data_IF_715420651447
#
_entry.id   IF_715420651447
#
_cell.length_a   1.000
_cell.length_b   1.000
_cell.length_c   1.000
_cell.angle_alpha   90.00
_cell.angle_beta   90.00
_cell.angle_gamma   90.00
#
_symmetry.space_group_name_H-M   'P 1'
#
loop_
_entity.id
_entity.type
_entity.pdbx_description
1 polymer ?
#
# COMPACT_ATOMS: atom_id res chain seq x y z
N UNK A 1 -11.37 -7.41 -22.77
CA UNK A 1 -10.00 -8.56 -22.71
C UNK A 1 -9.00 -7.89 -22.59
N UNK A 2 -8.21 -8.98 -21.46
CA UNK A 2 -7.16 -8.59 -20.80
C UNK A 2 -5.93 -7.95 -21.59
N UNK A 3 -5.71 -6.74 -21.24
CA UNK A 3 -3.65 -6.22 -21.64
C UNK A 3 -3.09 -7.16 -21.02
N UNK A 4 -1.90 -7.79 -21.56
CA UNK A 4 -1.13 -8.41 -20.79
C UNK A 4 -0.15 -7.57 -19.94
N UNK A 5 -0.54 -6.46 -19.87
CA UNK A 5 0.40 -5.80 -18.82
C UNK A 5 -0.20 -5.40 -17.38
N UNK A 6 -1.58 -5.66 -17.47
CA UNK A 6 -2.45 -5.71 -16.49
C UNK A 6 -2.12 -6.22 -15.09
N UNK A 7 -1.33 -7.26 -15.15
CA UNK A 7 -0.69 -7.98 -13.86
C UNK A 7 0.26 -7.25 -13.53
N UNK A 8 0.69 -6.18 -14.00
CA UNK A 8 1.47 -5.25 -13.35
C UNK A 8 1.17 -3.91 -13.02
N UNK A 9 -0.35 -3.70 -13.44
CA UNK A 9 -0.80 -2.42 -12.53
C UNK A 9 -0.59 -2.48 -11.51
N UNK A 10 -1.13 -1.03 -11.00
CA UNK A 10 -1.75 -1.19 -9.46
C UNK A 10 -2.95 -1.32 -9.42
N UNK A 11 -3.57 -2.00 -8.50
CA UNK A 11 -5.00 -2.38 -8.79
C UNK A 11 -5.26 -2.13 -6.91
N UNK A 12 -6.66 -1.14 -6.73
CA UNK A 12 -7.13 -0.97 -5.98
C UNK A 12 -8.62 -1.42 -5.59
N UNK A 13 -8.84 -2.57 -6.41
CA UNK A 13 -10.77 -3.17 -6.45
C UNK A 13 -10.48 -3.85 -5.00
N UNK A 14 -11.58 -3.17 -4.11
CA UNK A 14 -12.33 -3.68 -2.92
C UNK A 14 -12.80 -5.30 -2.94
N UNK A 15 -13.02 -5.47 -4.33
CA UNK A 15 -13.59 -7.50 -4.31
C UNK A 15 -12.61 -8.08 -3.83
N UNK A 16 -11.46 -7.68 -4.36
CA UNK A 16 -10.75 -8.56 -4.12
C UNK A 16 -9.60 -8.58 -2.40
N UNK A 17 -9.90 -7.60 -1.83
CA UNK A 17 -9.29 -7.42 -0.62
C UNK A 17 -10.17 -7.90 0.60
N UNK A 18 -9.19 -8.21 1.61
CA UNK A 18 -9.77 -9.04 3.00
C UNK A 18 -10.65 -7.92 3.53
N UNK A 19 -12.34 -8.22 3.67
CA UNK A 19 -12.86 -7.45 4.18
C UNK A 19 -12.68 -7.24 5.87
N UNK A 20 -12.11 -7.82 6.93
CA UNK A 20 -11.41 -7.00 7.51
C UNK A 20 -10.43 -6.23 7.65
N UNK A 21 -9.88 -6.35 6.56
CA UNK A 21 -9.00 -5.30 6.58
C UNK A 21 -9.55 -4.11 5.89
N UNK A 22 -10.36 -4.59 5.21
CA UNK A 22 -11.01 -3.20 4.46
C UNK A 22 -11.80 -2.23 5.52
N UNK A 23 -12.32 -3.22 6.39
CA UNK A 23 -13.18 -2.25 7.50
C UNK A 23 -12.11 -1.72 8.61
N UNK A 24 -11.06 -2.07 9.20
CA UNK A 24 -10.24 -1.21 9.60
C UNK A 24 -9.16 -0.46 9.18
N UNK A 25 -9.19 -0.55 7.56
CA UNK A 25 -8.34 0.50 7.05
C UNK A 25 -9.29 1.40 6.82
N UNK A 26 -10.63 1.51 6.39
CA UNK A 26 -12.26 2.54 6.28
C UNK A 26 -11.66 3.27 7.72
N UNK A 27 -11.77 2.86 8.72
CA UNK A 27 -11.90 3.43 10.01
C UNK A 27 -10.79 4.22 10.10
N UNK A 28 -9.64 3.78 9.90
CA UNK A 28 -8.00 4.24 10.25
C UNK A 28 -8.48 5.60 9.01
N UNK A 29 -8.54 5.20 7.92
CA UNK A 29 -8.64 6.65 7.25
C UNK A 29 -9.60 7.58 7.21
N UNK A 30 -10.82 7.30 7.74
CA UNK A 30 -11.70 8.34 8.57
C UNK A 30 -10.81 9.34 9.54
N UNK A 31 -10.57 8.72 10.47
CA UNK A 31 -10.06 8.91 11.62
C UNK A 31 -8.86 9.78 11.36
N UNK A 32 -7.67 9.87 9.66
CA UNK A 32 -7.16 10.65 9.54
C UNK A 32 -7.88 11.79 8.61
N UNK A 33 -8.65 11.77 8.05
CA UNK A 33 -9.27 12.63 7.67
C UNK A 33 -10.20 14.19 8.55
N UNK A 34 -10.38 13.11 9.41
CA UNK A 34 -11.10 13.94 10.63
C UNK A 34 -10.00 14.89 11.54
N UNK A 35 -8.76 14.21 11.51
CA UNK A 35 -7.37 14.71 11.89
C UNK A 35 -7.39 15.66 11.41
N UNK A 36 -7.65 16.24 10.15
CA UNK A 36 -7.18 17.37 8.98
C UNK A 36 -6.38 16.91 7.99
N UNK A 37 -6.00 15.56 7.86
CA UNK A 37 -5.00 15.05 6.98
C UNK A 37 -5.47 14.72 5.89
N UNK A 38 -5.04 15.24 4.33
CA UNK A 38 -5.96 14.32 3.25
C UNK A 38 -4.99 13.36 2.93
N UNK A 39 -6.22 12.11 2.47
CA UNK A 39 -5.05 10.44 1.76
C UNK A 39 -5.89 10.20 0.83
N UNK A 40 -5.20 9.35 -0.24
CA UNK A 40 -5.90 9.04 -1.32
C UNK A 40 -4.86 7.42 -1.29
N UNK A 41 -6.10 6.49 -1.54
CA UNK A 41 -5.67 5.07 -1.62
C UNK A 41 -4.79 5.07 -3.40
N UNK A 42 -3.60 4.01 -3.20
CA UNK A 42 -2.81 3.70 -4.30
C UNK A 42 -2.72 2.88 -4.92
N UNK A 43 -2.31 1.67 -3.84
CA UNK A 43 -2.23 0.05 -4.34
C UNK A 43 -3.21 -0.52 -3.07
N UNK A 44 -4.03 -1.87 -3.57
CA UNK A 44 -4.26 -2.44 -2.45
C UNK A 44 -4.26 -4.29 -3.12
N UNK A 45 -4.82 -4.51 -2.84
CA UNK A 45 -4.70 -6.48 -3.88
C UNK A 45 -3.37 -6.11 -4.97
N UNK A 46 -2.85 -7.25 -5.17
CA UNK A 46 -1.31 -7.22 -5.88
C UNK A 46 -1.51 -8.54 -6.49
N UNK A 47 -1.31 -8.87 -7.84
CA UNK A 47 -1.16 -10.11 -8.50
C UNK A 47 0.12 -10.36 -7.62
N UNK A 48 -0.06 -12.20 -8.00
CA UNK A 48 1.97 -12.98 -8.12
C UNK A 48 2.55 -11.97 -9.36
N UNK A 49 1.89 -11.87 -10.63
CA UNK A 49 3.28 -11.49 -11.21
C UNK A 49 3.49 -9.93 -11.01
N UNK A 50 2.77 -8.87 -10.40
CA UNK A 50 2.79 -7.99 -10.29
C UNK A 50 3.86 -7.87 -9.05
N UNK A 51 3.87 -8.57 -7.56
CA UNK A 51 4.91 -8.91 -6.63
C UNK A 51 6.15 -9.02 -7.63
N UNK A 52 6.34 -10.13 -8.70
CA UNK A 52 7.49 -10.62 -9.13
C UNK A 52 8.07 -9.29 -9.88
N UNK A 53 6.97 -8.23 -10.68
CA UNK A 53 7.53 -7.60 -11.57
C UNK A 53 8.73 -6.38 -10.46
N UNK A 54 8.33 -5.96 -9.85
CA UNK A 54 7.97 -4.77 -8.24
C UNK A 54 9.60 -5.36 -8.17
N UNK A 55 9.60 -6.82 -7.46
CA UNK A 55 10.87 -7.35 -7.04
C UNK A 55 12.16 -7.70 -8.17
N UNK A 56 12.06 -7.38 -9.16
CA UNK A 56 12.64 -7.06 -10.06
C UNK A 56 13.24 -6.35 -10.44
N UNK A 57 12.54 -5.02 -10.21
CA UNK A 57 13.01 -3.75 -10.40
C UNK A 57 14.49 -3.63 -10.26
N UNK A 58 15.18 -2.82 -10.57
CA UNK A 58 16.37 -2.74 -10.04
C UNK A 58 17.24 -3.54 -9.19
N UNK A 59 16.86 -4.93 -10.39
CA UNK A 59 17.84 -6.08 -9.69
C UNK A 59 17.91 -6.87 -11.16
N UNK A 60 16.84 -7.20 -11.98
CA UNK A 60 16.76 -8.23 -13.03
C UNK A 60 16.21 -6.98 -14.09
N UNK A 61 16.01 -6.26 -13.90
CA UNK A 61 14.79 -5.18 -14.82
C UNK A 61 15.39 -3.77 -14.48
N UNK A 62 15.12 -2.73 -15.36
CA UNK A 62 15.55 -2.01 -14.66
C UNK A 62 16.89 -1.06 -13.73
N UNK A 63 18.01 -2.01 -14.29
CA UNK A 63 18.92 -2.25 -13.35
C UNK A 63 19.10 -0.40 -12.18
N UNK A 64 19.42 0.21 -13.23
CA UNK A 64 19.80 1.89 -13.06
C UNK A 64 18.56 2.21 -11.80
N UNK A 65 17.78 1.65 -11.85
CA UNK A 65 16.42 2.35 -11.23
C UNK A 65 16.54 1.96 -9.62
N UNK A 66 15.97 2.44 -8.35
CA UNK A 66 16.10 1.97 -7.28
C UNK A 66 15.46 0.72 -6.97
N UNK A 67 15.92 -0.29 -6.27
CA UNK A 67 14.63 -1.42 -5.81
C UNK A 67 13.94 -0.78 -5.08
N UNK A 68 12.50 -1.49 -5.58
CA UNK A 68 11.23 -0.68 -5.30
C UNK A 68 10.98 -1.62 -4.05
N UNK A 69 11.09 -3.19 -3.74
CA UNK A 69 10.63 -3.40 -2.88
C UNK A 69 11.09 -5.03 -2.22
N UNK A 70 11.52 -5.16 -1.28
CA UNK A 70 12.28 -6.06 -0.62
C UNK A 70 11.73 -8.07 -0.77
N UNK A 71 10.54 -8.26 -1.16
CA UNK A 71 10.10 -9.28 -0.59
C UNK A 71 9.46 -9.37 -2.36
N UNK A 72 9.12 -10.61 -2.38
CA UNK A 72 8.08 -11.34 -3.14
C UNK A 72 6.68 -11.94 -2.85
N UNK A 73 7.01 -11.99 -1.14
CA UNK A 73 6.02 -12.22 -0.51
C UNK A 73 5.12 -11.02 0.35
N UNK A 74 4.28 -10.44 -0.17
CA UNK A 74 3.26 -9.30 0.21
C UNK A 74 2.66 -9.54 1.01
N UNK A 75 1.65 -9.04 1.95
CA UNK A 75 0.68 -8.90 2.26
C UNK A 75 -0.71 -8.52 0.96
N UNK A 76 0.14 -7.54 0.14
CA UNK A 76 -0.98 -7.11 -0.96
C UNK A 76 -1.30 -8.01 -1.41
N UNK A 77 -0.60 -9.26 -1.34
CA UNK A 77 -1.06 -10.90 -2.14
C UNK A 77 -2.54 -11.01 -1.69
N UNK A 78 -2.61 -11.23 -0.93
CA UNK A 78 -3.68 -11.28 0.26
C UNK A 78 -4.53 -10.55 0.24
N UNK A 79 -4.55 -9.21 -0.21
CA UNK A 79 -5.91 -8.02 0.12
C UNK A 79 -5.41 -7.75 1.20
N UNK A 80 -4.23 -7.79 1.88
CA UNK A 80 -4.85 -7.53 3.48
C UNK A 80 -2.91 -5.85 3.63
N UNK A 81 -3.28 -5.67 2.35
CA UNK A 81 -2.05 -4.34 2.28
C UNK A 81 -2.68 -3.59 1.94
N UNK A 82 -2.45 -1.76 1.93
CA UNK A 82 -2.91 -0.61 0.88
C UNK A 82 -1.51 0.20 1.01
N UNK A 83 -1.33 0.22 -0.06
CA UNK A 83 -0.43 2.07 -0.38
C UNK A 83 -1.28 2.81 -0.44
N UNK A 84 -0.98 3.90 0.73
CA UNK A 84 -1.51 5.11 0.78
C UNK A 84 -0.72 6.37 0.30
N UNK A 85 -1.41 7.62 -0.09
CA UNK A 85 -0.36 8.85 -0.48
C UNK A 85 -0.72 10.20 -0.07
N UNK A 86 -0.34 11.27 0.30
CA UNK A 86 -1.47 12.76 0.33
C UNK A 86 -1.45 12.62 -1.22
N UNK A 87 -2.90 13.37 -1.57
CA UNK A 87 -3.58 13.83 -3.11
C UNK A 87 -2.50 14.65 -3.36
N UNK A 88 -1.86 15.50 -2.73
CA UNK A 88 -1.06 16.63 -3.54
C UNK A 88 0.73 16.88 -3.09
N UNK A 89 1.25 16.05 -2.12
CA UNK A 89 2.52 15.70 -1.76
C UNK A 89 3.05 14.49 -1.91
N UNK A 90 1.91 13.44 -2.65
CA UNK A 90 2.48 11.97 -2.71
C UNK A 90 2.82 11.48 -1.67
N UNK A 91 4.37 11.04 -1.98
CA UNK A 91 4.92 10.18 -0.49
C UNK A 91 6.21 11.77 0.31
N UNK A 92 5.99 12.59 -0.17
CA UNK A 92 6.84 13.65 0.43
C UNK A 92 5.54 14.14 1.47
N UNK A 93 4.77 13.59 2.10
CA UNK A 93 3.83 14.04 3.50
C UNK A 93 4.47 13.56 5.01
N UNK A 94 5.41 14.10 5.18
CA UNK A 94 5.88 13.89 6.54
C UNK A 94 5.07 13.64 7.86
N UNK A 95 4.38 14.62 7.96
CA UNK A 95 3.04 14.75 8.59
C UNK A 95 2.02 13.66 8.79
N UNK A 96 1.95 13.48 7.23
CA UNK A 96 0.19 11.94 7.25
C UNK A 96 1.28 11.39 7.36
N UNK A 97 2.49 10.47 7.16
CA UNK A 97 2.88 9.51 7.29
C UNK A 97 3.09 8.94 8.85
N UNK A 98 4.12 10.01 9.89
CA UNK A 98 3.95 10.37 11.20
C UNK A 98 2.05 9.60 11.70
N UNK A 99 1.52 10.17 11.44
CA UNK A 99 -0.12 10.42 11.86
C UNK A 99 -0.52 8.97 11.56
N UNK A 100 -0.43 8.45 10.20
CA UNK A 100 -0.19 6.96 10.31
C UNK A 100 0.03 5.57 11.00
N UNK A 101 1.75 6.12 10.82
CA UNK A 101 2.45 5.39 11.84
C UNK A 101 2.60 5.44 13.66
N UNK A 102 1.42 6.51 14.18
CA UNK A 102 1.21 6.94 15.96
C UNK A 102 -0.12 6.09 15.97
N UNK A 103 -1.27 5.96 14.44
CA UNK A 103 -2.07 5.15 15.07
C UNK A 103 -2.88 4.23 14.52
N UNK A 104 -2.26 4.06 13.98
CA UNK A 104 -2.58 2.54 12.80
C UNK A 104 -2.88 1.32 14.23
N UNK A 105 -2.04 1.24 14.96
CA UNK A 105 -2.34 0.23 15.85
C UNK A 105 -3.18 0.39 16.67
N UNK A 106 -4.08 0.91 16.74
CA UNK A 106 -5.41 1.84 17.26
C UNK A 106 -6.52 1.21 16.57
N UNK A 107 -6.43 0.56 15.56
CA UNK A 107 -7.39 -0.41 14.38
C UNK A 107 -6.89 -1.80 14.28
N UNK A 108 -5.74 -2.11 14.47
CA UNK A 108 -5.06 -3.33 14.36
C UNK A 108 -4.81 -3.24 12.69
N UNK A 109 -3.60 -2.17 12.82
CA UNK A 109 -2.75 -2.27 11.60
C UNK A 109 -1.93 -1.84 11.72
N UNK A 110 -0.63 -2.24 10.88
CA UNK A 110 0.75 -1.24 11.19
C UNK A 110 1.03 -0.77 9.86
N UNK A 111 2.16 0.33 9.74
CA UNK A 111 2.93 0.84 8.68
C UNK A 111 4.38 -0.06 8.81
N UNK A 112 4.83 -0.19 7.87
CA UNK A 112 6.43 -0.76 7.88
C UNK A 112 7.33 0.78 7.89
N UNK A 113 8.28 0.44 8.56
CA UNK A 113 9.70 1.35 8.36
C UNK A 113 10.70 1.34 7.00
N UNK A 114 10.77 2.18 6.77
CA UNK A 114 11.24 2.40 5.39
C UNK A 114 10.30 2.20 4.22
N UNK A 115 9.14 1.77 4.68
CA UNK A 115 8.15 1.88 3.84
C UNK A 115 6.75 2.87 3.32
N UNK A 116 6.84 4.20 3.35
CA UNK A 116 6.58 4.74 3.03
C UNK A 116 4.62 4.68 2.92
N UNK A 117 3.59 4.79 3.40
CA UNK A 117 2.67 4.76 2.96
C UNK A 117 1.77 3.44 2.82
N UNK A 118 2.62 2.35 3.30
CA UNK A 118 2.33 0.96 3.48
C UNK A 118 1.66 0.73 4.67
N UNK A 119 0.14 -0.01 4.87
CA UNK A 119 -0.44 0.21 5.92
C UNK A 119 -0.75 -1.60 5.97
N UNK A 120 -0.91 -2.32 6.46
CA UNK A 120 -1.20 -3.73 6.82
C UNK A 120 -1.59 -4.36 7.78
N UNK A 121 -2.28 -5.38 7.88
CA UNK A 121 -3.40 -5.99 8.63
C UNK A 121 -2.06 -6.92 9.83
N UNK A 122 -2.17 -6.39 11.36
CA UNK A 122 -1.39 -6.76 12.27
C UNK A 122 -2.33 -8.02 12.19
N UNK A 123 -1.30 -9.49 12.33
CA UNK A 123 -2.10 -10.46 12.55
C UNK A 123 -2.07 -10.97 14.53
#
# INVERSE_FOLDING_TARGET
>A
MDDPTRPIDPEMSIERMDPRFCYRLGRLLQACMDAGYDVKMVEGYRTVERQKHLYAIGRTIDQAKPVVTDTKHSLHLVGRAMDVCSPTLGYTAPALFDWLRLHAATFGLRTLPGDRGHIEEVE
#
